data_IF_005667336956
#
_entry.id   IF_005667336956
#
_cell.length_a   1.000
_cell.length_b   1.000
_cell.length_c   1.000
_cell.angle_alpha   90.00
_cell.angle_beta   90.00
_cell.angle_gamma   90.00
#
_symmetry.space_group_name_H-M   'P 1'
#
loop_
_entity.id
_entity.type
_entity.pdbx_description
1 polymer ?
#
# COMPACT_ATOMS: atom_id res chain seq x y z
N UNK A 1 -8.50 3.88 8.32
CA UNK A 1 -7.41 2.76 7.75
C UNK A 1 -6.27 4.31 7.70
N UNK A 2 -5.12 3.53 8.24
CA UNK A 2 -3.68 4.01 8.22
C UNK A 2 -2.68 3.23 7.60
N UNK A 3 -2.35 3.97 6.51
CA UNK A 3 -1.23 3.59 5.28
C UNK A 3 0.11 4.65 5.25
N UNK A 4 0.64 3.73 5.08
CA UNK A 4 2.27 4.00 4.97
C UNK A 4 2.72 3.69 3.41
N UNK A 5 2.94 4.72 2.67
CA UNK A 5 3.02 4.80 1.11
C UNK A 5 4.92 5.25 1.19
N UNK A 6 5.74 3.93 0.62
CA UNK A 6 6.95 3.79 0.65
C UNK A 6 7.75 4.83 -0.67
N UNK A 7 7.78 5.89 -0.79
CA UNK A 7 8.18 6.33 -1.94
C UNK A 7 9.34 7.79 -1.94
N UNK A 8 10.06 7.50 -2.58
CA UNK A 8 11.39 8.59 -2.52
C UNK A 8 11.48 9.32 -3.79
N UNK A 9 10.63 9.52 -4.76
CA UNK A 9 10.58 10.52 -5.81
C UNK A 9 9.95 12.14 -5.32
N UNK A 10 10.30 12.95 -5.10
CA UNK A 10 9.85 14.11 -4.37
C UNK A 10 8.77 14.67 -4.83
N UNK A 11 8.24 14.61 -6.51
CA UNK A 11 6.93 14.90 -6.64
C UNK A 11 6.15 14.52 -6.66
N UNK A 12 6.22 12.76 -6.75
CA UNK A 12 5.16 11.82 -6.50
C UNK A 12 4.63 12.55 -4.70
N UNK A 13 5.61 12.41 -3.82
CA UNK A 13 5.42 12.69 -2.53
C UNK A 13 4.65 13.52 -2.30
N UNK A 14 4.88 14.89 -2.89
CA UNK A 14 4.10 16.01 -3.11
C UNK A 14 2.17 15.77 -3.61
N UNK A 15 2.32 15.05 -4.86
CA UNK A 15 1.13 15.30 -5.15
C UNK A 15 0.57 13.81 -4.23
N UNK A 16 0.80 12.65 -3.44
CA UNK A 16 0.16 11.90 -3.03
C UNK A 16 0.19 12.85 -1.36
N UNK A 17 0.75 13.91 -0.39
CA UNK A 17 0.50 14.07 0.45
C UNK A 17 -0.86 15.50 0.09
N UNK A 18 -1.05 15.50 -1.14
CA UNK A 18 -1.85 17.05 -2.04
C UNK A 18 -3.81 16.04 -1.44
N UNK A 19 -3.54 14.61 -2.14
CA UNK A 19 -4.35 13.72 -2.82
C UNK A 19 -4.86 13.60 -0.71
N UNK A 20 -3.89 12.84 0.12
CA UNK A 20 -4.32 12.75 1.28
C UNK A 20 -5.20 13.48 1.95
N UNK A 21 -4.69 14.95 1.93
CA UNK A 21 -5.33 16.51 2.48
C UNK A 21 -6.90 16.44 2.00
N UNK A 22 -6.96 16.31 0.56
CA UNK A 22 -7.72 16.50 -0.12
C UNK A 22 -9.44 15.14 0.45
N UNK A 23 -8.54 13.89 0.38
CA UNK A 23 -9.38 12.71 0.82
C UNK A 23 -9.73 12.93 2.66
N UNK A 24 -9.01 13.58 3.38
CA UNK A 24 -9.21 14.08 4.59
C UNK A 24 -10.44 14.88 4.77
N UNK A 25 -10.19 15.86 4.04
CA UNK A 25 -11.23 17.28 4.03
C UNK A 25 -12.84 16.34 3.42
N UNK A 26 -12.83 15.28 3.05
CA UNK A 26 -14.03 14.62 2.34
C UNK A 26 -14.17 13.60 3.51
N UNK A 27 -13.23 13.20 4.63
CA UNK A 27 -13.85 12.29 5.37
C UNK A 27 -13.53 10.91 5.29
N UNK A 28 -12.89 10.44 3.96
CA UNK A 28 -12.64 9.28 3.98
C UNK A 28 -12.33 8.56 4.96
N UNK A 29 -11.43 8.75 5.96
CA UNK A 29 -11.28 7.66 6.81
C UNK A 29 -9.88 6.94 6.44
N UNK A 30 -9.16 8.21 5.99
CA UNK A 30 -7.81 7.13 5.47
C UNK A 30 -6.46 8.40 5.84
N UNK A 31 -5.64 7.77 6.74
CA UNK A 31 -4.83 8.04 7.50
C UNK A 31 -3.57 8.02 6.08
N UNK A 32 -2.82 8.75 5.53
CA UNK A 32 -1.75 8.37 4.98
C UNK A 32 -0.39 8.81 5.07
N UNK A 33 1.11 8.36 5.69
CA UNK A 33 2.08 8.63 6.12
C UNK A 33 2.70 8.40 5.18
N UNK A 34 4.02 8.96 4.99
CA UNK A 34 5.13 8.57 3.60
C UNK A 34 6.23 8.73 4.00
N UNK A 35 6.98 7.74 3.45
CA UNK A 35 7.73 6.94 3.92
C UNK A 35 9.09 7.50 2.73
N UNK A 36 10.18 7.87 2.77
CA UNK A 36 11.33 8.42 1.68
C UNK A 36 12.26 7.42 1.27
N UNK A 37 11.99 6.21 2.10
CA UNK A 37 13.40 5.46 1.92
C UNK A 37 13.23 4.28 2.86
N UNK A 38 14.08 3.13 2.67
CA UNK A 38 13.56 1.69 3.27
C UNK A 38 13.77 1.63 4.63
N UNK A 39 14.48 2.52 5.26
CA UNK A 39 15.38 2.69 6.57
C UNK A 39 13.84 3.86 7.45
N UNK A 40 13.51 4.60 6.63
CA UNK A 40 12.78 5.89 6.87
C UNK A 40 11.27 4.85 7.08
N UNK A 41 10.89 3.97 6.52
CA UNK A 41 9.70 2.94 6.24
C UNK A 41 9.91 2.32 7.71
N UNK A 42 11.08 0.94 7.64
CA UNK A 42 11.36 0.24 8.76
C UNK A 42 11.03 0.93 10.27
N UNK A 43 11.67 2.39 10.55
CA UNK A 43 11.66 3.46 11.47
C UNK A 43 10.24 3.64 11.90
N UNK A 44 9.18 3.82 11.21
CA UNK A 44 7.80 4.25 11.01
C UNK A 44 7.32 2.71 11.57
N UNK A 45 7.69 1.66 11.07
CA UNK A 45 6.97 0.54 11.44
C UNK A 45 7.36 0.03 12.45
N UNK A 46 7.95 0.39 13.31
CA UNK A 46 8.32 0.44 14.98
C UNK A 46 7.69 0.96 15.85
N UNK A 47 7.15 2.20 14.85
CA UNK A 47 6.84 3.23 16.08
C UNK A 47 5.12 3.09 16.08
N UNK A 48 4.51 2.38 15.31
CA UNK A 48 3.08 2.88 14.60
C UNK A 48 2.57 1.96 13.49
N UNK A 49 1.39 1.24 13.74
CA UNK A 49 0.29 0.36 13.17
C UNK A 49 -0.01 1.00 12.18
N UNK A 50 0.21 0.06 11.20
CA UNK A 50 -0.60 0.31 9.85
C UNK A 50 -1.57 -1.34 9.25
N UNK A 51 -2.16 -0.32 8.53
CA UNK A 51 -3.29 -1.13 7.49
C UNK A 51 -2.93 -1.99 6.73
N UNK A 52 -2.03 -1.30 6.04
CA UNK A 52 -1.94 -0.93 4.29
C UNK A 52 -0.19 -0.86 3.99
N UNK A 53 0.51 -1.20 3.81
CA UNK A 53 2.19 -0.92 3.54
C UNK A 53 2.20 -0.86 1.88
N UNK A 54 2.27 0.41 1.06
CA UNK A 54 2.18 0.30 -0.11
C UNK A 54 4.04 0.65 -0.12
N UNK A 55 4.70 -0.33 -1.57
CA UNK A 55 6.26 -0.55 -1.47
C UNK A 55 6.54 -0.18 -2.74
N UNK A 56 7.09 0.95 -3.19
CA UNK A 56 8.00 0.88 -4.69
C UNK A 56 9.06 -0.06 -4.03
N UNK A 57 10.05 -0.58 -4.76
CA UNK A 57 10.89 -1.63 -5.02
C UNK A 57 12.31 -0.73 -5.38
N UNK A 58 12.56 0.58 -5.86
CA UNK A 58 13.49 1.40 -6.13
C UNK A 58 13.43 1.90 -5.32
N UNK A 59 14.24 1.57 -4.21
CA UNK A 59 14.46 2.72 -3.15
C UNK A 59 16.26 2.98 -3.11
N UNK A 60 16.29 4.21 -2.81
CA UNK A 60 17.56 4.78 -2.78
C UNK A 60 18.75 3.66 -1.82
N UNK A 61 18.45 3.01 -0.69
CA UNK A 61 18.86 2.32 0.31
C UNK A 61 18.35 0.96 0.05
N UNK A 62 17.80 0.15 -0.93
CA UNK A 62 17.36 -1.02 -0.91
C UNK A 62 18.56 -1.87 -1.82
N UNK A 63 19.14 -2.64 -1.19
CA UNK A 63 20.13 -3.90 -1.67
C UNK A 63 19.85 -3.99 -3.52
N UNK A 64 18.54 -4.61 -3.05
CA UNK A 64 18.18 -5.29 -4.60
C UNK A 64 15.77 -5.47 -3.95
N UNK A 65 15.96 -5.64 -4.94
CA UNK A 65 13.81 -5.57 -5.20
C UNK A 65 13.03 -6.23 -4.58
N UNK A 66 13.37 -7.62 -4.54
CA UNK A 66 13.11 -8.64 -3.57
C UNK A 66 13.52 -8.39 -2.00
N UNK A 67 14.37 -7.90 -1.44
CA UNK A 67 14.92 -7.61 -0.05
C UNK A 67 14.21 -6.52 -0.36
N UNK A 68 13.26 -5.32 -0.74
CA UNK A 68 12.85 -4.40 -0.43
C UNK A 68 11.69 -4.87 0.26
N UNK A 69 10.63 -5.66 -0.60
CA UNK A 69 9.13 -5.93 -0.02
C UNK A 69 9.36 -6.96 1.35
N UNK A 70 10.20 -7.87 1.15
CA UNK A 70 10.45 -8.68 2.52
C UNK A 70 10.39 -8.68 3.57
N UNK A 71 11.83 -7.44 3.16
CA UNK A 71 12.07 -6.94 5.01
C UNK A 71 10.75 -6.33 5.22
N UNK A 72 9.90 -5.63 4.43
CA UNK A 72 9.26 -4.60 4.94
C UNK A 72 7.98 -5.43 5.76
N UNK A 73 7.47 -6.83 4.76
CA UNK A 73 6.76 -7.62 5.09
C UNK A 73 6.94 -8.59 6.10
N UNK A 74 8.12 -8.54 6.74
CA UNK A 74 8.49 -9.16 8.02
C UNK A 74 8.34 -8.29 9.22
N UNK A 75 8.00 -6.88 9.22
CA UNK A 75 8.29 -6.03 10.51
C UNK A 75 7.00 -5.82 11.20
N UNK A 76 5.64 -6.48 10.45
CA UNK A 76 4.30 -6.53 11.23
C UNK A 76 3.02 -7.39 10.87
N UNK A 77 2.61 -7.09 11.02
CA UNK A 77 0.82 -7.66 10.31
C UNK A 77 0.12 -6.36 9.91
N UNK A 78 0.22 -6.49 8.59
CA UNK A 78 -0.49 -5.31 7.67
C UNK A 78 -0.71 -6.05 6.07
N UNK A 79 -0.85 -5.67 5.50
CA UNK A 79 -1.47 -5.98 3.91
C UNK A 79 -0.32 -5.18 3.41
N UNK A 80 0.49 -5.72 2.28
CA UNK A 80 1.35 -4.91 1.43
C UNK A 80 0.95 -5.24 0.06
N UNK A 81 1.15 -3.94 -0.74
CA UNK A 81 0.78 -3.79 -1.98
C UNK A 81 2.26 -3.16 -2.57
N UNK A 82 2.47 -3.69 -3.50
CA UNK A 82 3.31 -3.00 -4.84
C UNK A 82 2.94 -1.85 -5.76
N UNK A 83 3.41 -0.94 -5.61
CA UNK A 83 3.98 0.12 -6.87
C UNK A 83 4.97 0.30 -7.12
N UNK A 84 5.08 0.30 -8.36
CA UNK A 84 6.62 0.12 -8.40
C UNK A 84 6.70 0.56 -10.78
N UNK A 85 7.73 0.66 -11.04
CA UNK A 85 8.24 0.78 -12.24
C UNK A 85 9.19 -0.80 -12.69
N UNK A 86 9.29 -1.25 -12.11
CA UNK A 86 9.77 -2.56 -11.87
C UNK A 86 9.27 -3.08 -13.11
N UNK A 87 9.88 -4.08 -14.30
CA UNK A 87 9.28 -5.18 -15.15
C UNK A 87 8.99 -6.68 -14.01
N UNK A 88 9.77 -6.26 -12.86
CA UNK A 88 9.42 -7.68 -12.10
C UNK A 88 8.58 -7.47 -10.70
N UNK A 89 7.98 -6.29 -10.99
CA UNK A 89 6.68 -6.05 -9.65
C UNK A 89 6.11 -7.31 -9.77
N UNK A 90 5.50 -7.82 -10.88
CA UNK A 90 4.31 -9.19 -10.55
C UNK A 90 4.89 -10.54 -10.08
N UNK A 91 6.19 -10.74 -10.89
CA UNK A 91 7.05 -11.69 -10.24
C UNK A 91 7.22 -12.11 -8.67
N UNK A 92 7.64 -10.67 -8.02
CA UNK A 92 7.81 -10.27 -6.62
C UNK A 92 6.40 -10.90 -6.21
N UNK A 93 5.79 -9.43 -6.39
CA UNK A 93 4.28 -10.27 -6.03
C UNK A 93 3.31 -11.87 -5.95
N UNK A 94 3.82 -12.73 -6.85
CA UNK A 94 3.30 -13.65 -6.96
C UNK A 94 3.93 -14.75 -5.85
N UNK A 95 5.28 -14.43 -5.63
CA UNK A 95 6.53 -15.06 -4.99
C UNK A 95 5.47 -14.66 -3.55
N UNK A 96 5.44 -13.33 -3.20
CA UNK A 96 4.93 -13.43 -1.57
C UNK A 96 3.56 -13.94 -1.25
N UNK A 97 2.89 -14.07 -2.54
CA UNK A 97 1.56 -14.72 -1.80
C UNK A 97 1.70 -16.07 -1.87
N UNK A 98 2.66 -16.78 -2.71
CA UNK A 98 2.86 -18.22 -2.44
C UNK A 98 4.10 -18.48 -1.36
N UNK A 99 4.23 -17.33 -0.60
CA UNK A 99 5.14 -17.69 0.78
C UNK A 99 4.42 -17.44 1.95
N UNK A 100 2.77 -17.00 1.74
CA UNK A 100 1.82 -16.50 2.80
C UNK A 100 1.57 -15.46 3.33
N UNK A 101 2.70 -14.11 2.47
CA UNK A 101 2.51 -13.03 2.81
C UNK A 101 1.14 -12.20 2.31
N UNK A 102 0.43 -11.41 3.39
CA UNK A 102 -0.96 -10.95 2.94
C UNK A 102 -0.34 -9.71 2.08
N UNK A 103 -0.60 -9.94 0.84
CA UNK A 103 0.16 -9.46 -0.07
C UNK A 103 -1.63 -8.60 -1.33
N UNK A 104 -1.55 -7.95 -1.76
CA UNK A 104 -2.34 -7.65 -2.91
C UNK A 104 -1.90 -8.25 -3.93
N UNK A 105 -2.58 -8.62 -4.72
CA UNK A 105 -1.90 -10.09 -5.35
C UNK A 105 -1.76 -9.36 -7.26
N UNK A 106 -2.54 -7.91 -7.42
CA UNK A 106 -1.80 -7.48 -8.54
C UNK A 106 -0.73 -6.39 -7.98
N UNK A 107 0.22 -6.34 -8.81
CA UNK A 107 1.31 -4.99 -8.74
C UNK A 107 0.57 -4.18 -9.49
N UNK A 108 0.87 -2.81 -8.74
CA UNK A 108 1.09 -1.53 -9.78
C UNK A 108 1.99 -1.55 -10.27
N UNK A 109 1.45 -0.82 -11.59
CA UNK A 109 2.81 -0.18 -12.69
C UNK A 109 2.89 1.88 -12.19
N UNK A 110 3.89 1.76 -11.71
CA UNK A 110 4.18 3.65 -11.18
C UNK A 110 3.64 4.40 -12.32
N UNK A 111 3.89 3.75 -13.66
CA UNK A 111 3.54 4.78 -15.08
C UNK A 111 2.04 4.79 -15.44
N UNK A 112 0.85 3.90 -14.44
CA UNK A 112 -0.51 4.11 -14.47
C UNK A 112 -1.02 4.55 -13.31
N UNK A 113 0.02 5.11 -12.32
CA UNK A 113 -1.08 5.61 -11.45
C UNK A 113 -1.41 7.03 -11.39
N UNK A 114 -2.44 7.69 -11.25
CA UNK A 114 -3.10 8.89 -12.10
C UNK A 114 -3.13 9.99 -11.12
N UNK A 115 -1.65 10.42 -10.15
CA UNK A 115 -1.54 10.68 -8.92
C UNK A 115 -2.14 12.24 -8.88
N UNK A 116 -2.05 12.98 -10.15
CA UNK A 116 -2.78 14.16 -10.59
C UNK A 116 -4.29 14.50 -10.20
N UNK A 117 -4.67 13.64 -10.72
CA UNK A 117 -6.17 12.82 -10.56
C UNK A 117 -6.92 12.58 -9.30
N UNK A 118 -6.14 12.07 -8.50
CA UNK A 118 -6.53 11.97 -6.89
C UNK A 118 -6.41 12.89 -6.43
N UNK A 119 -5.48 14.16 -6.56
CA UNK A 119 -5.51 15.58 -6.17
C UNK A 119 -7.16 16.30 -6.61
N UNK A 120 -7.51 15.99 -7.57
CA UNK A 120 -8.40 16.99 -8.24
C UNK A 120 -9.87 16.11 -7.92
N UNK A 121 -9.74 14.70 -7.63
CA UNK A 121 -10.89 14.15 -7.28
C UNK A 121 -10.67 12.93 -6.30
N UNK A 122 -10.56 12.89 -4.99
CA UNK A 122 -10.33 12.41 -3.70
C UNK A 122 -10.57 11.07 -4.00
N UNK A 123 -12.16 10.85 -4.57
CA UNK A 123 -12.89 9.48 -4.44
C UNK A 123 -11.99 8.91 -5.13
N UNK A 124 -11.04 8.99 -6.24
CA UNK A 124 -10.36 7.89 -7.26
C UNK A 124 -8.99 7.51 -5.69
N UNK A 125 -8.65 8.34 -5.20
CA UNK A 125 -7.99 8.13 -4.46
C UNK A 125 -8.19 7.08 -3.02
N UNK A 126 -9.38 7.33 -2.36
CA UNK A 126 -10.22 6.18 -2.07
C UNK A 126 -10.27 5.10 -2.64
N UNK A 127 -10.74 5.16 -3.84
CA UNK A 127 -11.30 3.82 -4.51
C UNK A 127 -9.60 3.44 -4.78
N UNK A 128 -8.76 3.72 -5.12
CA UNK A 128 -7.33 2.92 -5.36
C UNK A 128 -6.80 2.56 -4.09
N UNK A 129 -7.02 3.16 -2.98
CA UNK A 129 -6.62 2.45 -1.81
C UNK A 129 -7.61 1.18 -0.78
N UNK A 130 -8.46 1.46 -1.38
CA UNK A 130 -9.98 0.36 -1.26
C UNK A 130 -9.62 -0.61 -1.86
N UNK A 131 -8.91 -0.82 -3.45
CA UNK A 131 -8.99 -2.20 -4.15
C UNK A 131 -7.92 -2.46 -4.00
N UNK A 132 -6.79 -2.16 -3.09
CA UNK A 132 -5.70 -2.87 -2.67
C UNK A 132 -6.12 -3.55 -1.13
N UNK A 133 -6.76 -3.01 -0.63
CA UNK A 133 -7.19 -4.10 0.62
C UNK A 133 -8.19 -5.34 0.14
N UNK A 134 -8.27 -6.69 1.12
CA UNK A 134 -9.09 -7.58 0.70
C UNK A 134 -10.71 -7.36 0.51
N UNK A 135 -11.26 -7.43 -0.45
CA UNK A 135 -12.92 -7.27 -0.32
C UNK A 135 -13.51 -8.25 0.55
N UNK A 136 -14.66 -7.13 0.84
CA UNK A 136 -15.65 -8.09 1.92
C UNK A 136 -16.22 -8.97 1.18
N UNK A 137 -16.97 -10.45 1.92
CA UNK A 137 -17.31 -11.16 1.31
C UNK A 137 -18.58 -11.15 1.05
N UNK A 138 -19.22 -11.07 0.48
CA UNK A 138 -20.50 -11.06 -0.14
C UNK A 138 -21.39 -11.68 0.18
N UNK A 139 -22.54 -11.30 1.21
CA UNK A 139 -23.24 -12.01 1.62
C UNK A 139 -23.29 -12.47 3.08
N UNK A 140 -22.44 -12.17 3.48
CA UNK A 140 -22.23 -12.12 5.64
C UNK A 140 -22.54 -11.07 5.76
N UNK A 141 -23.32 -10.96 6.76
CA UNK A 141 -24.02 -10.01 7.56
C UNK A 141 -22.74 -9.49 8.40
N UNK A 142 -22.70 -7.62 8.58
CA UNK A 142 -21.22 -7.36 8.93
C UNK A 142 -21.72 -8.22 10.46
N UNK A 143 -20.42 -8.36 11.08
CA UNK A 143 -20.15 -8.66 12.34
C UNK A 143 -20.19 -10.18 12.55
N UNK A 144 -20.05 -10.58 11.76
CA UNK A 144 -20.30 -12.39 11.33
C UNK A 144 -18.96 -12.72 11.56
N UNK A 145 -18.12 -13.86 12.19
CA UNK A 145 -17.04 -14.37 11.76
C UNK A 145 -17.13 -14.50 10.45
N UNK A 146 -16.08 -14.67 9.67
CA UNK A 146 -16.49 -14.87 8.51
C UNK A 146 -16.24 -16.85 8.80
N UNK A 147 -17.74 -16.63 8.37
CA UNK A 147 -17.82 -18.50 8.91
C UNK A 147 -16.56 -19.18 8.10
N UNK A 148 -16.82 -18.55 8.30
CA UNK A 148 -16.64 -18.09 8.25
C UNK A 148 -15.45 -18.17 7.50
N UNK A 149 -15.22 -18.87 7.31
CA UNK A 149 -14.87 -19.14 6.95
C UNK A 149 -14.97 -19.15 5.97
N UNK A 150 -15.89 -19.29 6.24
CA UNK A 150 -16.22 -19.34 6.06
C UNK A 150 -15.96 -19.32 5.44
N UNK A 151 -15.84 -19.53 5.36
CA UNK A 151 -16.54 -19.57 4.80
C UNK A 151 -15.99 -19.87 4.24
#
# INVERSE_FOLDING_TARGET
MKVLWVEDHPRAGELLSAAAAAASRKRYGIDLVLATSLLDAERKLRLERFDLVIADLFLPDSADEDVTVTRLANMGKFRVAVVSASDKRQTIVDNLVRAGVDCAPRAVGKEDLPLGDFVKRPELFRDFIAGLMPRPIIGEPPGQPAARAVD
#
